data_IF_046883740779
#
_entry.id   IF_046883740779
#
_cell.length_a   1.000
_cell.length_b   1.000
_cell.length_c   1.000
_cell.angle_alpha   90.00
_cell.angle_beta   90.00
_cell.angle_gamma   90.00
#
_symmetry.space_group_name_H-M   'P 1'
#
loop_
_entity.id
_entity.type
_entity.pdbx_description
1 polymer ?
#
# COMPACT_ATOMS: atom_id res chain seq x y z
N UNK A 1 -63.23 17.91 49.00
CA UNK A 1 -63.47 17.03 47.33
C UNK A 1 -61.88 17.65 46.83
N UNK A 2 -61.48 18.95 46.86
CA UNK A 2 -60.64 19.38 46.55
C UNK A 2 -59.09 19.32 46.06
N UNK A 3 -58.85 18.66 47.51
CA UNK A 3 -57.53 17.94 47.98
C UNK A 3 -56.85 17.33 47.53
N UNK A 4 -57.98 15.68 47.12
CA UNK A 4 -57.32 14.65 46.06
C UNK A 4 -57.60 14.70 44.94
N UNK A 5 -58.58 15.21 44.32
CA UNK A 5 -58.02 15.91 42.81
C UNK A 5 -56.56 16.54 42.61
N UNK A 6 -56.04 17.46 43.22
CA UNK A 6 -54.75 17.88 43.60
C UNK A 6 -53.89 16.82 43.37
N UNK A 7 -53.82 16.06 44.50
CA UNK A 7 -53.07 15.15 44.21
C UNK A 7 -52.87 14.06 42.99
N UNK A 8 -54.20 13.51 42.93
CA UNK A 8 -54.07 13.26 41.31
C UNK A 8 -53.46 13.07 40.15
N UNK A 9 -53.87 14.87 40.11
CA UNK A 9 -52.85 15.39 39.23
C UNK A 9 -51.39 15.76 39.04
N UNK A 10 -50.80 15.65 40.35
CA UNK A 10 -50.04 15.46 40.54
C UNK A 10 -49.10 14.13 40.50
N UNK A 11 -49.83 13.24 40.44
CA UNK A 11 -49.39 11.78 40.37
C UNK A 11 -49.29 11.59 38.51
N UNK A 12 -50.27 12.18 37.94
CA UNK A 12 -50.39 12.22 36.94
C UNK A 12 -48.71 12.65 35.75
N UNK A 13 -48.74 13.83 36.71
CA UNK A 13 -47.87 14.64 35.98
C UNK A 13 -46.47 13.96 36.05
N UNK A 14 -46.24 13.98 37.47
CA UNK A 14 -44.76 13.01 38.04
C UNK A 14 -44.85 11.40 36.56
N UNK A 15 -45.85 10.63 36.70
CA UNK A 15 -45.60 9.30 35.57
C UNK A 15 -45.69 9.86 34.14
N UNK A 16 -45.42 11.21 33.66
CA UNK A 16 -45.43 11.97 32.22
C UNK A 16 -43.91 12.18 32.63
N UNK A 17 -43.30 12.80 33.59
CA UNK A 17 -41.93 12.68 33.86
C UNK A 17 -41.55 11.83 33.87
N UNK A 18 -41.89 10.32 34.02
CA UNK A 18 -40.93 9.64 33.79
C UNK A 18 -40.95 8.72 33.02
N UNK A 19 -42.24 9.07 32.31
CA UNK A 19 -42.31 8.17 31.00
C UNK A 19 -41.14 9.04 30.02
N UNK A 20 -41.20 10.48 29.95
CA UNK A 20 -40.29 11.05 29.14
C UNK A 20 -38.82 11.05 29.48
N UNK A 21 -38.47 10.72 30.55
CA UNK A 21 -37.11 10.27 31.05
C UNK A 21 -36.79 9.11 30.60
N UNK A 22 -37.58 8.45 30.74
CA UNK A 22 -37.44 6.91 30.20
C UNK A 22 -37.11 6.91 28.55
N UNK A 23 -38.08 7.51 27.61
CA UNK A 23 -37.73 7.86 26.17
C UNK A 23 -36.44 8.53 26.40
N UNK A 24 -36.18 9.51 26.82
CA UNK A 24 -34.63 10.45 26.85
C UNK A 24 -33.86 8.98 26.83
N UNK A 25 -33.72 7.99 27.70
CA UNK A 25 -32.48 7.20 27.89
C UNK A 25 -32.56 6.61 27.22
N UNK A 26 -33.76 6.09 26.64
CA UNK A 26 -33.88 4.83 25.28
C UNK A 26 -32.79 5.69 24.17
N UNK A 27 -33.50 6.34 23.45
CA UNK A 27 -32.61 7.60 22.23
C UNK A 27 -31.72 8.08 22.71
N UNK A 28 -31.08 8.44 24.00
CA UNK A 28 -29.21 8.12 24.41
C UNK A 28 -28.54 6.58 24.23
N UNK A 29 -29.06 5.79 24.55
CA UNK A 29 -28.75 4.73 24.15
C UNK A 29 -28.89 4.19 22.38
N UNK A 30 -29.52 4.89 22.01
CA UNK A 30 -29.69 4.58 20.67
C UNK A 30 -28.84 5.63 20.04
N UNK A 31 -28.93 6.58 20.45
CA UNK A 31 -27.73 7.40 19.66
C UNK A 31 -25.99 6.49 19.93
N UNK A 32 -25.68 6.36 20.95
CA UNK A 32 -24.49 6.01 21.42
C UNK A 32 -24.34 4.54 20.67
N UNK A 33 -25.49 3.60 20.14
CA UNK A 33 -24.81 2.37 19.39
C UNK A 33 -25.18 2.90 18.16
N UNK A 34 -25.25 4.15 17.55
CA UNK A 34 -25.21 4.58 16.25
C UNK A 34 -23.79 4.95 16.08
N UNK A 35 -23.27 5.60 17.07
CA UNK A 35 -21.87 5.78 17.35
C UNK A 35 -20.92 4.73 17.28
N UNK A 36 -20.93 3.76 18.20
CA UNK A 36 -20.24 2.71 17.76
C UNK A 36 -20.74 1.79 16.33
N UNK A 37 -21.34 2.13 16.06
CA UNK A 37 -21.59 0.76 14.65
C UNK A 37 -20.79 1.78 13.26
N UNK A 38 -20.93 3.60 13.48
CA UNK A 38 -19.80 4.19 12.63
C UNK A 38 -18.60 3.88 12.78
N UNK A 39 -17.89 3.76 14.91
CA UNK A 39 -16.89 3.45 14.82
C UNK A 39 -16.17 2.24 14.11
N UNK A 40 -16.67 1.06 14.50
CA UNK A 40 -16.80 0.05 13.56
C UNK A 40 -16.17 0.23 12.38
N UNK A 41 -17.27 1.05 11.20
CA UNK A 41 -16.88 1.32 9.68
C UNK A 41 -15.55 1.79 9.62
N UNK A 42 -15.43 2.63 10.87
CA UNK A 42 -13.75 3.73 10.31
C UNK A 42 -12.75 2.93 10.41
N UNK A 43 -12.99 1.75 11.36
CA UNK A 43 -11.89 0.83 12.21
C UNK A 43 -11.66 0.10 10.63
N UNK A 44 -12.89 -0.70 10.66
CA UNK A 44 -12.79 -1.83 9.05
C UNK A 44 -11.92 -1.03 8.23
N UNK A 45 -12.61 0.15 7.38
CA UNK A 45 -11.83 0.99 6.37
C UNK A 45 -10.23 1.04 6.81
N UNK A 46 -9.87 1.65 8.06
CA UNK A 46 -8.84 2.07 8.67
C UNK A 46 -7.73 0.62 8.26
N UNK A 47 -8.39 -0.60 9.09
CA UNK A 47 -7.65 -1.56 8.50
C UNK A 47 -7.37 -1.64 7.25
N UNK A 48 -8.56 -2.13 6.51
CA UNK A 48 -8.57 -2.26 4.60
C UNK A 48 -7.23 -1.53 4.62
N UNK A 49 -7.35 -0.40 4.63
CA UNK A 49 -6.54 0.82 3.96
C UNK A 49 -4.96 0.72 4.19
N UNK A 50 -5.06 0.46 5.41
CA UNK A 50 -3.51 -0.11 6.12
C UNK A 50 -3.18 -1.60 5.48
N UNK A 51 -3.69 -2.22 5.49
CA UNK A 51 -3.20 -3.75 4.61
C UNK A 51 -2.72 -3.43 3.14
N UNK A 52 -3.55 -2.61 2.58
CA UNK A 52 -3.43 -2.24 1.06
C UNK A 52 -1.71 -1.62 1.42
N UNK A 53 -1.41 -0.86 2.04
CA UNK A 53 -0.34 0.40 2.21
C UNK A 53 0.29 -0.85 2.48
N UNK A 54 0.46 -1.64 3.22
CA UNK A 54 1.20 -2.60 3.62
C UNK A 54 2.02 -3.38 2.39
N UNK A 55 0.76 -3.75 1.71
CA UNK A 55 1.20 -4.91 0.45
C UNK A 55 2.11 -4.64 -0.41
N UNK A 56 1.39 -3.07 -0.47
CA UNK A 56 1.91 -1.95 -1.91
C UNK A 56 3.53 -2.20 -1.57
N UNK A 57 4.07 -1.64 -0.13
CA UNK A 57 5.06 -1.16 0.16
C UNK A 57 6.03 -2.76 0.37
N UNK A 58 5.43 -3.61 0.12
CA UNK A 58 6.13 -4.78 0.48
C UNK A 58 6.36 -5.29 -0.96
N UNK A 59 5.65 -4.96 -1.33
CA UNK A 59 5.84 -5.44 -3.42
C UNK A 59 7.01 -4.57 -4.16
N UNK A 60 6.88 -3.13 -3.76
CA UNK A 60 8.28 -2.21 -4.06
C UNK A 60 9.93 -2.83 -3.15
N UNK A 61 9.72 -2.83 -2.43
CA UNK A 61 11.09 -3.61 -1.48
C UNK A 61 11.38 -5.04 -2.14
N UNK A 62 10.28 -5.72 -2.33
CA UNK A 62 10.41 -7.10 -3.11
C UNK A 62 11.31 -6.74 -4.43
N UNK A 63 10.50 -5.54 -5.02
CA UNK A 63 11.69 -5.70 -6.59
C UNK A 63 12.68 -4.83 -6.67
N UNK A 64 13.20 -4.44 -5.36
CA UNK A 64 14.33 -3.33 -5.13
C UNK A 64 15.12 -4.47 -5.01
N UNK A 65 14.75 -5.55 -3.68
CA UNK A 65 15.43 -6.51 -3.57
C UNK A 65 16.41 -7.62 -4.30
N UNK A 66 14.89 -7.99 -5.28
CA UNK A 66 15.20 -9.29 -6.13
C UNK A 66 16.59 -8.52 -7.03
N UNK A 67 15.83 -7.74 -8.02
CA UNK A 67 16.71 -7.08 -8.80
C UNK A 67 18.15 -6.77 -8.13
N UNK A 68 18.05 -5.92 -7.19
CA UNK A 68 19.38 -6.29 -6.38
C UNK A 68 20.06 -6.96 -5.93
N UNK A 69 19.54 -8.36 -5.61
CA UNK A 69 20.46 -9.32 -5.13
C UNK A 69 20.41 -10.25 -6.43
N UNK A 70 20.01 -10.08 -7.85
CA UNK A 70 20.51 -10.77 -8.85
C UNK A 70 21.73 -9.95 -9.59
N UNK A 71 21.72 -8.14 -9.86
CA UNK A 71 23.28 -7.47 -9.87
C UNK A 71 24.08 -7.93 -8.93
N UNK A 72 23.85 -8.07 -7.44
CA UNK A 72 25.07 -8.58 -6.70
C UNK A 72 25.44 -9.95 -6.81
N UNK A 73 24.73 -10.70 -6.96
CA UNK A 73 25.16 -12.49 -7.84
C UNK A 73 25.78 -12.24 -9.13
N UNK A 74 25.01 -11.45 -9.66
CA UNK A 74 25.68 -11.70 -11.15
C UNK A 74 27.60 -11.01 -11.18
N UNK A 75 27.45 -9.98 -10.84
CA UNK A 75 28.95 -9.22 -10.57
C UNK A 75 29.84 -10.14 -9.17
N UNK A 76 29.34 -11.08 -8.47
CA UNK A 76 30.22 -11.89 -7.81
C UNK A 76 30.43 -12.81 -8.77
N UNK A 77 29.76 -13.30 -9.44
CA UNK A 77 30.16 -14.08 -9.77
C UNK A 77 31.02 -14.44 -11.08
N UNK A 78 30.78 -13.09 -12.07
CA UNK A 78 31.91 -12.12 -12.81
C UNK A 78 33.22 -12.18 -12.69
N UNK A 79 33.03 -11.49 -11.38
CA UNK A 79 34.49 -11.06 -10.50
C UNK A 79 35.06 -12.57 -10.30
N UNK A 80 34.74 -13.78 -9.86
CA UNK A 80 35.23 -14.62 -10.14
C UNK A 80 35.58 -15.56 -10.83
N UNK A 81 34.90 -15.28 -11.85
CA UNK A 81 35.11 -15.80 -13.55
C UNK A 81 36.19 -15.07 -14.67
N UNK A 82 36.41 -14.04 -14.38
CA UNK A 82 37.21 -13.02 -15.35
C UNK A 82 38.65 -13.57 -15.37
N UNK A 83 38.94 -14.42 -14.46
CA UNK A 83 40.68 -15.13 -14.27
C UNK A 83 40.79 -16.27 -15.11
N UNK A 84 38.77 -17.14 -15.08
CA UNK A 84 38.97 -18.10 -15.33
C UNK A 84 38.44 -18.62 -16.79
N UNK A 85 37.05 -17.89 -17.28
CA UNK A 85 36.58 -18.38 -18.61
C UNK A 85 36.68 -16.93 -19.54
N UNK A 86 36.75 -17.07 -21.06
CA UNK A 86 36.36 -16.21 -21.96
C UNK A 86 35.04 -15.94 -21.91
N UNK A 87 34.46 -14.83 -21.00
CA UNK A 87 33.23 -14.77 -21.15
C UNK A 87 32.83 -13.47 -21.99
N UNK A 88 31.12 -14.15 -22.85
CA UNK A 88 31.01 -13.41 -24.20
C UNK A 88 30.22 -12.08 -23.31
N UNK A 89 31.28 -10.96 -23.17
CA UNK A 89 31.31 -9.90 -22.62
C UNK A 89 29.28 -9.31 -22.95
N UNK A 90 28.89 -9.81 -24.00
CA UNK A 90 28.16 -8.64 -24.36
C UNK A 90 26.50 -9.44 -23.66
N UNK A 91 26.31 -10.31 -23.34
CA UNK A 91 24.99 -11.15 -23.11
C UNK A 91 24.74 -11.06 -21.58
N UNK A 92 25.58 -11.22 -20.87
CA UNK A 92 26.04 -10.60 -19.37
C UNK A 92 26.02 -9.17 -19.12
N UNK A 93 26.22 -8.13 -19.78
CA UNK A 93 26.10 -6.82 -20.15
C UNK A 93 24.37 -6.61 -19.61
N UNK A 94 23.93 -7.05 -20.86
CA UNK A 94 22.74 -7.04 -21.18
C UNK A 94 21.53 -7.61 -19.89
N UNK A 95 22.00 -8.46 -18.69
CA UNK A 95 21.46 -8.73 -18.09
C UNK A 95 21.69 -7.93 -16.93
N UNK A 96 23.04 -7.44 -16.80
CA UNK A 96 22.92 -6.65 -15.69
C UNK A 96 22.64 -5.39 -16.00
N UNK A 97 22.28 -4.77 -16.91
CA UNK A 97 22.03 -3.45 -17.56
C UNK A 97 20.34 -3.84 -17.17
N UNK A 98 19.86 -4.72 -17.63
CA UNK A 98 18.61 -4.65 -17.32
C UNK A 98 17.78 -4.89 -15.60
N UNK A 99 18.37 -5.16 -14.78
CA UNK A 99 18.55 -5.70 -13.39
C UNK A 99 18.22 -4.10 -13.07
N UNK A 100 20.09 -3.41 -13.29
CA UNK A 100 19.59 -1.88 -12.94
C UNK A 100 19.02 -0.82 -13.34
N UNK A 101 17.91 -1.50 -14.41
CA UNK A 101 16.86 -0.39 -14.92
C UNK A 101 16.06 -0.75 -14.31
N UNK A 102 15.59 -2.30 -13.95
CA UNK A 102 14.45 -2.28 -12.80
C UNK A 102 14.79 -1.74 -11.66
N UNK A 103 16.09 -1.50 -11.16
CA UNK A 103 16.10 -1.01 -9.76
C UNK A 103 15.49 0.18 -9.52
N UNK A 104 15.83 1.06 -11.19
CA UNK A 104 15.78 2.44 -11.19
C UNK A 104 14.56 2.70 -11.11
N UNK A 105 13.64 1.64 -12.33
CA UNK A 105 11.83 1.99 -12.20
C UNK A 105 10.93 1.73 -10.67
N UNK A 106 12.10 0.94 -9.93
CA UNK A 106 11.47 0.85 -8.31
C UNK A 106 11.63 1.90 -7.46
N UNK A 107 12.60 2.79 -8.03
CA UNK A 107 13.11 3.67 -7.02
C UNK A 107 11.83 4.69 -7.76
N UNK A 108 11.67 4.89 -9.11
CA UNK A 108 10.84 5.83 -9.38
C UNK A 108 9.54 5.74 -8.86
N UNK A 109 9.34 4.52 -9.09
CA UNK A 109 7.43 3.82 -8.31
C UNK A 109 7.74 4.79 -7.01
N UNK A 110 8.55 4.34 -6.10
CA UNK A 110 8.55 4.90 -4.62
C UNK A 110 8.84 6.45 -4.54
N UNK A 111 9.44 6.96 -5.44
CA UNK A 111 9.30 8.57 -5.52
C UNK A 111 8.27 9.21 -5.74
N UNK A 112 7.39 8.17 -6.90
CA UNK A 112 6.09 8.88 -7.30
C UNK A 112 4.75 8.95 -6.40
N UNK A 113 5.06 7.50 -5.90
CA UNK A 113 4.24 7.55 -4.78
C UNK A 113 4.40 8.02 -3.06
N UNK A 114 5.29 8.39 -3.14
CA UNK A 114 5.45 9.47 -1.95
C UNK A 114 5.15 11.54 -2.48
N UNK A 115 5.51 11.31 -4.03
CA UNK A 115 4.79 12.74 -4.43
C UNK A 115 3.22 12.77 -4.46
N UNK A 116 2.30 11.62 -4.78
CA UNK A 116 0.91 10.95 -4.19
C UNK A 116 0.60 11.81 -3.20
N UNK A 117 1.14 11.17 -2.60
CA UNK A 117 0.53 11.24 -0.70
C UNK A 117 0.61 12.66 -0.90
N UNK A 118 1.90 13.61 -0.60
CA UNK A 118 1.90 14.97 -0.76
C UNK A 118 0.95 15.65 -1.07
N UNK A 119 0.35 15.53 -2.11
CA UNK A 119 -0.42 16.01 -3.13
C UNK A 119 -2.10 15.47 -2.79
N UNK A 120 -2.10 14.25 -1.87
CA UNK A 120 -3.35 14.03 -1.41
C UNK A 120 -3.97 14.78 0.28
N UNK A 121 -3.08 14.92 0.56
CA UNK A 121 -2.51 15.71 2.14
C UNK A 121 -3.11 16.53 2.07
N UNK A 122 -2.48 17.49 0.97
CA UNK A 122 -2.27 19.25 1.08
C UNK A 122 -4.14 19.74 0.70
N UNK A 123 -5.06 18.63 0.16
CA UNK A 123 -6.51 18.82 -0.05
C UNK A 123 -6.76 20.63 -0.13
N UNK A 124 -6.65 21.43 -1.05
CA UNK A 124 -7.43 22.76 -1.42
C UNK A 124 -8.54 22.66 -2.02
N UNK A 125 -8.38 21.67 -3.50
CA UNK A 125 -9.39 22.25 -4.93
C UNK A 125 -9.35 20.34 -5.08
N UNK A 126 -9.84 19.88 -6.00
CA UNK A 126 -10.31 18.55 -6.75
C UNK A 126 -9.03 18.93 -7.84
N UNK A 127 -8.17 18.13 -7.87
CA UNK A 127 -7.07 18.01 -9.18
C UNK A 127 -7.10 16.30 -9.79
N UNK A 128 -6.84 16.23 -11.05
CA UNK A 128 -6.72 15.10 -11.30
C UNK A 128 -5.33 14.65 -11.21
N UNK A 129 -4.46 15.54 -11.11
CA UNK A 129 -2.78 15.07 -11.42
C UNK A 129 -2.39 14.21 -10.12
N UNK A 130 -2.84 13.92 -9.24
CA UNK A 130 -2.49 13.06 -7.98
C UNK A 130 -3.30 11.60 -8.72
N UNK A 131 -4.60 11.38 -9.34
CA UNK A 131 -4.80 10.26 -9.82
C UNK A 131 -3.77 9.77 -11.35
N UNK A 132 -2.95 10.86 -11.58
CA UNK A 132 -1.94 10.16 -13.13
C UNK A 132 -0.91 9.69 -12.42
N UNK A 133 -0.27 10.57 -11.42
CA UNK A 133 1.23 9.98 -10.53
C UNK A 133 0.81 9.08 -10.37
N UNK A 134 -0.08 8.52 -9.70
CA UNK A 134 -0.44 7.02 -8.98
C UNK A 134 -0.43 5.56 -10.15
N UNK A 135 -1.15 6.52 -11.28
CA UNK A 135 -1.02 5.43 -12.61
C UNK A 135 0.28 5.31 -12.80
N UNK A 136 1.17 6.35 -13.11
CA UNK A 136 2.16 6.30 -13.93
C UNK A 136 3.42 5.57 -12.76
N UNK A 137 3.07 5.38 -11.35
CA UNK A 137 3.74 5.18 -10.08
C UNK A 137 3.53 3.05 -10.50
N UNK A 138 2.01 2.97 -10.71
CA UNK A 138 2.24 1.92 -11.17
C UNK A 138 2.65 0.77 -12.38
N UNK A 139 2.82 1.34 -13.03
CA UNK A 139 3.37 1.64 -14.37
C UNK A 139 4.48 1.36 -14.16
N UNK A 140 5.49 1.88 -13.50
CA UNK A 140 7.13 2.10 -13.17
C UNK A 140 7.25 0.57 -12.30
N UNK A 141 6.17 0.00 -11.55
CA UNK A 141 6.37 -1.13 -10.57
C UNK A 141 6.12 -2.15 -11.70
N UNK A 142 5.55 -1.89 -12.97
CA UNK A 142 5.29 -3.33 -13.80
C UNK A 142 6.33 -3.55 -14.89
N UNK A 143 6.69 -2.38 -14.88
CA UNK A 143 8.35 -1.95 -15.99
C UNK A 143 9.37 -2.46 -15.16
N UNK A 144 9.74 -2.08 -14.13
CA UNK A 144 10.35 -3.00 -13.13
C UNK A 144 10.92 -4.46 -12.83
N UNK A 145 9.20 -4.69 -12.55
CA UNK A 145 9.33 -6.36 -12.99
C UNK A 145 9.59 -6.97 -14.30
N UNK A 146 9.24 -6.37 -15.68
CA UNK A 146 9.55 -6.24 -16.55
C UNK A 146 10.86 -6.37 -17.47
N UNK A 147 11.68 -5.81 -16.44
CA UNK A 147 13.16 -5.69 -16.29
C UNK A 147 13.58 -6.79 -15.85
N UNK A 148 13.04 -7.44 -14.82
CA UNK A 148 13.60 -8.51 -14.21
C UNK A 148 13.67 -9.35 -14.49
N UNK A 149 12.55 -9.83 -15.15
CA UNK A 149 11.87 -11.14 -15.90
C UNK A 149 12.82 -10.95 -17.07
N UNK A 150 13.20 -10.29 -17.90
CA UNK A 150 13.59 -10.11 -19.20
C UNK A 150 15.95 -10.17 -18.78
N UNK A 151 16.05 -9.55 -17.95
CA UNK A 151 16.91 -9.66 -17.35
C UNK A 151 17.34 -11.08 -16.83
N UNK A 152 16.39 -11.71 -16.37
CA UNK A 152 16.57 -13.48 -16.05
C UNK A 152 16.70 -13.83 -17.07
N UNK A 153 16.08 -13.80 -18.55
CA UNK A 153 16.37 -14.96 -19.55
C UNK A 153 17.93 -14.41 -19.80
N UNK A 154 18.16 -13.21 -20.31
CA UNK A 154 19.19 -12.45 -20.19
C UNK A 154 20.25 -13.29 -19.62
N UNK A 155 20.39 -13.67 -18.74
CA UNK A 155 21.65 -14.19 -17.50
C UNK A 155 21.80 -15.66 -18.03
N UNK A 156 20.48 -16.32 -18.30
CA UNK A 156 20.10 -17.63 -18.51
C UNK A 156 20.79 -17.86 -19.47
N UNK A 157 20.80 -17.26 -20.61
CA UNK A 157 21.49 -17.02 -22.23
C UNK A 157 22.96 -17.10 -22.15
N UNK A 158 23.56 -16.02 -21.86
CA UNK A 158 24.70 -15.84 -21.33
C UNK A 158 25.36 -17.41 -20.39
N UNK A 159 24.82 -17.63 -19.76
CA UNK A 159 25.41 -18.96 -18.75
C UNK A 159 25.44 -20.19 -19.83
N UNK A 160 24.67 -20.51 -20.72
CA UNK A 160 24.57 -21.70 -21.56
C UNK A 160 25.75 -21.43 -22.63
N UNK A 161 26.34 -20.45 -23.14
CA UNK A 161 27.71 -20.31 -23.89
C UNK A 161 29.12 -19.89 -23.11
N UNK A 162 28.96 -20.24 -22.07
CA UNK A 162 30.20 -20.42 -21.31
C UNK A 162 31.33 -21.56 -21.28
N UNK A 163 32.23 -21.16 -21.80
CA UNK A 163 33.38 -22.46 -22.68
C UNK A 163 34.44 -22.34 -21.71
N UNK A 164 35.16 -23.30 -21.36
CA UNK A 164 36.38 -23.27 -20.89
C UNK A 164 37.58 -22.73 -21.52
N UNK A 165 38.25 -21.88 -20.70
CA UNK A 165 39.60 -21.58 -21.45
C UNK A 165 40.47 -22.85 -21.72
N UNK A 166 40.82 -23.48 -22.82
CA UNK A 166 42.18 -24.33 -22.91
C UNK A 166 43.21 -23.87 -22.29
#
# INVERSE_FOLDING_TARGET
MTNVSDMEKQRIELERYKVDLDRYKVDLDRYKAELDVRKIEVDIWSVGFNGILTFATLGIKSLILINGAAVISLLTFVGNLIQKVKLSSHSLYDSLTSYLLGISMAMICLFLAYIFQIMEVEKKKKSIWPAIIRIIAVIAALVSLGFFIYGSFKATEAFNIIEPIQ
#
